data_IF_983288337718
#
_entry.id   IF_983288337718
#
_cell.length_a   1.000
_cell.length_b   1.000
_cell.length_c   1.000
_cell.angle_alpha   90.00
_cell.angle_beta   90.00
_cell.angle_gamma   90.00
#
_symmetry.space_group_name_H-M   'P 1'
#
loop_
_entity.id
_entity.type
_entity.pdbx_description
1 polymer ?
#
# COMPACT_ATOMS: atom_id res chain seq x y z
N UNK A 1 -21.97 11.01 5.75
CA UNK A 1 -20.55 10.98 6.37
C UNK A 1 -20.11 12.00 5.75
N UNK A 2 -18.81 12.81 6.63
CA UNK A 2 -18.42 14.12 6.21
C UNK A 2 -16.43 13.59 6.17
N UNK A 3 -16.29 12.17 6.40
CA UNK A 3 -14.99 11.89 5.98
C UNK A 3 -14.81 10.07 5.64
N UNK A 4 -13.98 9.62 4.93
CA UNK A 4 -14.04 8.54 4.19
C UNK A 4 -12.16 8.27 4.43
N UNK A 5 -11.97 7.04 5.52
CA UNK A 5 -10.79 6.40 5.67
C UNK A 5 -10.25 5.54 4.48
N UNK A 6 -9.84 5.49 3.38
CA UNK A 6 -9.92 4.28 2.43
C UNK A 6 -8.33 3.76 2.86
N UNK A 7 -8.51 2.90 4.03
CA UNK A 7 -7.31 1.58 4.42
C UNK A 7 -7.90 0.15 4.04
N UNK A 8 -8.45 0.15 2.84
CA UNK A 8 -8.97 -0.95 2.68
C UNK A 8 -8.01 -1.94 1.46
N UNK A 9 -7.38 -2.49 1.43
CA UNK A 9 -6.16 -3.26 0.52
C UNK A 9 -5.53 -4.54 1.25
N UNK A 10 -5.53 -5.13 0.66
CA UNK A 10 -4.51 -6.42 1.46
C UNK A 10 -2.70 -5.55 1.74
N UNK A 11 -2.14 -5.67 2.67
CA UNK A 11 -0.77 -4.93 2.95
C UNK A 11 0.40 -5.66 2.89
N UNK A 12 0.38 -7.36 3.26
CA UNK A 12 1.02 -8.36 3.26
C UNK A 12 1.62 -9.02 2.06
N UNK A 13 3.10 -9.17 1.86
CA UNK A 13 3.37 -9.83 -0.01
C UNK A 13 2.52 -10.93 0.30
N UNK A 14 2.33 -11.99 1.06
CA UNK A 14 1.78 -13.24 1.23
C UNK A 14 0.84 -13.00 0.43
N UNK A 15 -0.14 -12.11 1.24
CA UNK A 15 -1.58 -12.07 1.36
C UNK A 15 -2.18 -11.19 0.23
N UNK A 16 -1.24 -10.54 -0.40
CA UNK A 16 -1.56 -9.78 -2.12
C UNK A 16 -1.40 -10.59 -3.25
N UNK A 17 -0.26 -11.74 -2.93
CA UNK A 17 -0.13 -12.47 -3.92
C UNK A 17 -1.02 -13.57 -4.28
N UNK A 18 -1.28 -13.87 -2.89
CA UNK A 18 -2.23 -15.12 -2.91
C UNK A 18 -3.37 -14.98 -3.85
N UNK A 19 -4.47 -14.22 -4.03
CA UNK A 19 -5.11 -13.36 -5.07
C UNK A 19 -5.15 -12.49 -6.14
N UNK A 20 -4.13 -12.10 -6.92
CA UNK A 20 -3.56 -11.08 -7.43
C UNK A 20 -4.74 -9.96 -8.04
N UNK A 21 -5.57 -10.85 -8.57
CA UNK A 21 -6.90 -10.40 -9.12
C UNK A 21 -7.81 -9.23 -8.68
N UNK A 22 -8.02 -10.21 -7.28
CA UNK A 22 -8.60 -9.41 -6.16
C UNK A 22 -8.16 -8.49 -5.37
N UNK A 23 -6.89 -8.62 -4.96
CA UNK A 23 -5.98 -7.28 -4.96
C UNK A 23 -6.01 -6.20 -5.82
N UNK A 24 -5.71 -6.38 -7.34
CA UNK A 24 -6.05 -5.55 -8.32
C UNK A 24 -7.34 -4.08 -8.14
N UNK A 25 -8.20 -5.68 -7.83
CA UNK A 25 -9.59 -4.85 -8.11
C UNK A 25 -10.25 -4.16 -6.81
N UNK A 26 -9.98 -4.65 -5.88
CA UNK A 26 -9.86 -3.86 -4.71
C UNK A 26 -9.39 -2.19 -4.49
N UNK A 27 -7.93 -2.35 -5.46
CA UNK A 27 -7.17 -1.19 -5.30
C UNK A 27 -7.91 -0.29 -5.83
N UNK A 28 -8.44 -0.72 -7.86
CA UNK A 28 -9.00 0.48 -8.52
C UNK A 28 -10.89 0.04 -8.16
N UNK A 29 -11.72 -1.07 -7.98
CA UNK A 29 -12.77 -0.59 -8.05
C UNK A 29 -13.12 0.08 -6.90
N UNK A 30 -12.48 -0.47 -5.69
CA UNK A 30 -12.69 -0.16 -4.36
C UNK A 30 -12.71 1.58 -4.22
N UNK A 31 -11.81 1.73 -4.73
CA UNK A 31 -11.03 3.33 -4.63
C UNK A 31 -12.32 4.15 -5.41
N UNK A 32 -12.18 3.65 -6.88
CA UNK A 32 -13.17 4.34 -7.47
C UNK A 32 -14.69 4.73 -6.79
N UNK A 33 -15.51 3.37 -6.29
CA UNK A 33 -16.52 3.84 -5.89
C UNK A 33 -16.50 4.16 -4.32
N UNK A 34 -15.27 4.31 -3.72
CA UNK A 34 -15.18 5.11 -2.74
C UNK A 34 -15.25 6.72 -2.79
N UNK A 35 -14.50 7.06 -4.28
CA UNK A 35 -14.53 8.44 -4.33
C UNK A 35 -15.32 8.51 -5.48
N UNK A 36 -16.45 8.02 -5.75
CA UNK A 36 -17.87 8.48 -6.57
C UNK A 36 -18.63 8.42 -4.97
N UNK A 37 -18.42 7.76 -4.09
CA UNK A 37 -19.50 8.02 -2.88
C UNK A 37 -19.01 9.95 -2.45
N UNK A 38 -17.36 9.36 -1.75
CA UNK A 38 -17.15 11.11 -1.33
C UNK A 38 -17.64 12.23 -2.32
N UNK A 39 -17.61 12.08 -3.71
CA UNK A 39 -18.32 13.09 -4.30
C UNK A 39 -19.98 13.01 -4.30
N UNK A 40 -20.29 12.41 -4.41
CA UNK A 40 -22.12 12.69 -4.12
C UNK A 40 -22.62 13.07 -2.59
N UNK A 41 -21.49 12.81 -1.34
CA UNK A 41 -21.84 13.41 -0.69
C UNK A 41 -20.97 14.38 0.05
N UNK A 42 -20.39 15.08 -0.71
CA UNK A 42 -19.23 15.76 0.06
C UNK A 42 -18.16 15.98 0.92
N UNK A 43 -18.14 14.34 1.02
CA UNK A 43 -17.21 13.73 1.86
C UNK A 43 -15.38 13.91 1.43
N UNK A 44 -14.42 14.48 2.86
CA UNK A 44 -13.18 14.04 2.30
C UNK A 44 -13.12 12.77 2.41
N UNK A 45 -11.84 12.45 1.16
CA UNK A 45 -11.87 11.32 1.39
C UNK A 45 -10.08 10.68 1.47
N UNK A 46 -9.21 10.35 2.45
CA UNK A 46 -8.45 9.71 2.45
C UNK A 46 -7.87 8.62 2.32
N UNK A 47 -6.83 8.28 1.31
CA UNK A 47 -6.34 6.96 0.70
C UNK A 47 -5.05 7.25 1.28
N UNK A 48 -4.79 5.77 1.88
CA UNK A 48 -3.73 5.03 2.08
C UNK A 48 -3.02 4.65 0.86
N UNK A 49 -2.18 5.12 0.30
CA UNK A 49 -0.90 4.54 -0.73
C UNK A 49 -0.27 4.49 0.13
N UNK A 50 0.81 3.99 -0.17
CA UNK A 50 2.29 3.28 0.20
C UNK A 50 3.48 3.83 -0.25
N UNK A 51 4.82 3.58 0.16
CA UNK A 51 6.18 3.52 -0.54
C UNK A 51 6.34 2.76 -1.63
N UNK A 52 5.71 1.67 -1.94
CA UNK A 52 5.73 0.79 -2.90
C UNK A 52 5.47 1.34 -4.36
N UNK A 53 4.78 2.51 -4.15
CA UNK A 53 5.12 3.75 -5.65
C UNK A 53 6.01 3.79 -6.10
N UNK A 54 7.10 4.24 -5.13
CA UNK A 54 7.95 4.28 -6.04
C UNK A 54 9.30 3.04 -6.16
N UNK A 55 8.75 1.63 -5.86
CA UNK A 55 9.14 0.45 -6.55
C UNK A 55 10.89 0.59 -5.99
N UNK A 56 11.83 -0.28 -6.77
CA UNK A 56 13.30 -0.36 -6.65
C UNK A 56 14.02 1.37 -6.97
N UNK A 57 13.64 2.24 -6.06
CA UNK A 57 14.06 3.82 -6.23
C UNK A 57 15.70 3.80 -6.90
N UNK A 58 15.74 4.87 -7.92
CA UNK A 58 17.37 4.60 -8.20
C UNK A 58 17.92 5.96 -7.38
N UNK A 59 17.14 6.97 -6.33
CA UNK A 59 17.79 8.11 -5.22
C UNK A 59 17.21 7.51 -3.97
N UNK A 60 17.63 8.02 -2.88
CA UNK A 60 18.05 7.56 -1.75
C UNK A 60 17.86 9.49 -1.13
N UNK A 61 17.05 10.06 0.30
CA UNK A 61 15.75 9.63 0.34
C UNK A 61 14.79 9.87 -0.73
N UNK A 62 13.76 9.06 -1.17
CA UNK A 62 12.29 9.48 -2.02
C UNK A 62 11.60 10.14 -1.11
N UNK A 63 11.64 11.74 -2.42
CA UNK A 63 10.20 12.64 -2.01
C UNK A 63 9.39 12.13 -2.89
N UNK A 64 8.25 12.79 -2.68
CA UNK A 64 7.10 12.59 -3.39
C UNK A 64 6.80 12.86 -4.63
N UNK A 65 8.36 13.97 -5.38
CA UNK A 65 8.32 14.37 -6.33
C UNK A 65 8.71 13.46 -7.33
N UNK A 66 9.54 12.29 -6.53
CA UNK A 66 9.84 10.91 -7.25
C UNK A 66 8.87 10.40 -8.25
N UNK A 67 9.00 9.75 -9.25
CA UNK A 67 7.63 8.75 -10.10
C UNK A 67 7.64 7.68 -9.69
N UNK A 68 8.95 6.71 -9.01
CA UNK A 68 9.02 5.42 -9.09
C UNK A 68 10.08 4.70 -9.73
N UNK A 69 10.43 3.17 -9.73
CA UNK A 69 10.90 2.51 -10.82
C UNK A 69 10.03 1.04 -10.17
N UNK A 70 9.01 1.06 -10.34
CA UNK A 70 8.35 0.00 -10.88
C UNK A 70 7.96 -0.80 -12.02
N UNK A 71 7.90 -1.75 -11.88
CA UNK A 71 8.06 -3.37 -12.49
C UNK A 71 6.32 -3.40 -12.81
N UNK A 72 5.65 -3.42 -13.93
CA UNK A 72 4.73 -3.36 -14.09
C UNK A 72 3.57 -4.67 -14.30
N UNK A 73 4.34 -5.50 -14.93
CA UNK A 73 4.43 -7.48 -15.31
C UNK A 73 5.03 -8.19 -13.94
N UNK A 74 5.74 -7.32 -13.05
CA UNK A 74 6.33 -8.19 -12.12
C UNK A 74 5.22 -9.10 -11.05
N UNK A 75 5.25 -9.68 -10.01
CA UNK A 75 4.67 -10.12 -9.26
C UNK A 75 3.94 -9.79 -8.36
N UNK A 76 4.85 -8.41 -8.20
CA UNK A 76 4.06 -7.58 -7.03
C UNK A 76 3.41 -6.60 -7.11
N UNK A 77 3.13 -6.09 -8.84
CA UNK A 77 2.44 -5.64 -9.55
C UNK A 77 0.89 -5.16 -9.46
N UNK A 78 0.44 -6.79 -8.67
CA UNK A 78 -0.97 -6.33 -8.39
C UNK A 78 -1.40 -5.42 -7.45
N UNK A 79 0.02 -5.24 -6.33
CA UNK A 79 -0.10 -4.21 -5.70
C UNK A 79 0.31 -2.98 -5.89
N UNK A 80 1.39 -2.94 -6.37
CA UNK A 80 2.35 -1.60 -6.79
C UNK A 80 1.48 -1.09 -7.52
N UNK A 81 1.18 -1.35 -8.60
CA UNK A 81 0.31 -0.61 -9.84
C UNK A 81 -1.23 -0.83 -9.35
N UNK A 82 -1.58 -1.22 -8.60
CA UNK A 82 -3.16 -1.27 -7.88
C UNK A 82 -2.90 -0.24 -7.17
N UNK A 83 -1.88 0.06 -6.16
CA UNK A 83 -1.56 1.57 -5.35
C UNK A 83 -1.79 2.86 -6.46
N UNK A 84 -0.49 2.43 -7.44
CA UNK A 84 -0.24 3.94 -8.63
C UNK A 84 -1.61 4.18 -9.06
N UNK A 85 -2.60 3.33 -9.58
CA UNK A 85 -3.73 3.29 -10.41
C UNK A 85 -4.64 4.40 -9.25
N UNK A 86 -4.61 4.04 -8.04
CA UNK A 86 -5.53 4.22 -7.04
C UNK A 86 -5.21 5.80 -6.65
N UNK A 87 -4.19 6.21 -6.59
CA UNK A 87 -3.34 7.38 -6.55
C UNK A 87 -3.72 8.41 -7.62
N UNK A 88 -4.24 8.26 -9.21
CA UNK A 88 -4.51 8.22 -9.91
C UNK A 88 -5.45 8.88 -10.18
N UNK A 89 -6.44 7.82 -9.74
CA UNK A 89 -7.84 8.27 -9.19
C UNK A 89 -8.11 9.12 -8.07
N UNK A 90 -7.27 9.45 -7.32
CA UNK A 90 -7.29 10.34 -6.17
C UNK A 90 -7.22 11.81 -6.52
N UNK A 91 -5.95 11.77 -7.40
CA UNK A 91 -5.81 13.43 -7.63
C UNK A 91 -6.80 13.25 -9.22
N UNK A 92 -7.54 12.58 -10.00
CA UNK A 92 -8.28 13.21 -11.11
C UNK A 92 -9.80 13.63 -10.34
N UNK A 93 -10.23 12.91 -9.59
CA UNK A 93 -11.53 13.51 -8.92
C UNK A 93 -10.99 14.81 -7.60
N UNK A 94 -9.43 14.85 -7.60
CA UNK A 94 -9.27 16.45 -6.53
C UNK A 94 -9.68 17.52 -7.67
N UNK A 95 -8.96 16.90 -8.92
CA UNK A 95 -9.43 18.04 -10.25
C UNK A 95 -10.62 18.45 -10.18
N UNK A 96 -11.33 17.36 -10.12
CA UNK A 96 -13.13 17.77 -10.47
C UNK A 96 -13.40 18.59 -8.84
N UNK A 97 -12.88 18.57 -8.04
CA UNK A 97 -13.44 19.16 -6.66
C UNK A 97 -13.34 18.36 -5.70
N UNK A 98 -13.59 17.02 -5.41
CA UNK A 98 -13.33 16.46 -4.15
C UNK A 98 -12.12 16.70 -3.10
N UNK A 99 -12.43 16.91 -2.11
CA UNK A 99 -11.34 17.44 -1.32
C UNK A 99 -10.98 16.18 -0.57
N UNK A 100 -9.62 16.06 -1.35
CA UNK A 100 -8.63 14.58 -0.83
C UNK A 100 -7.31 14.51 -0.52
N UNK A 101 -7.17 13.48 0.40
CA UNK A 101 -6.09 13.32 0.99
C UNK A 101 -5.07 11.93 0.54
N UNK A 102 -3.82 12.22 0.38
CA UNK A 102 -3.20 10.69 0.09
C UNK A 102 -1.40 10.56 0.56
N UNK A 103 -1.43 9.74 1.77
CA UNK A 103 -0.72 9.26 2.45
C UNK A 103 0.43 8.07 1.83
N UNK A 104 1.93 8.47 1.46
CA UNK A 104 2.67 7.01 1.06
C UNK A 104 2.99 6.76 2.45
N UNK A 105 2.39 5.26 2.36
CA UNK A 105 3.06 5.10 4.03
C UNK A 105 3.70 4.12 4.10
N UNK A 106 5.02 4.47 4.87
CA UNK A 106 6.51 3.22 5.09
C UNK A 106 5.97 2.24 5.75
N UNK A 107 7.42 1.51 6.04
CA UNK A 107 7.05 0.57 6.96
C UNK A 107 6.34 1.21 8.02
N UNK A 108 5.50 0.55 9.02
CA UNK A 108 5.27 0.81 9.92
C UNK A 108 4.58 -0.66 11.25
N UNK A 109 5.03 -0.57 12.03
CA UNK A 109 5.06 -1.71 13.26
C UNK A 109 4.24 -1.36 14.82
N UNK A 110 3.65 -2.27 14.52
CA UNK A 110 3.20 -1.85 16.12
C UNK A 110 1.74 -3.17 17.08
N UNK A 111 1.11 -2.67 18.03
CA UNK A 111 0.04 -3.76 18.37
C UNK A 111 -1.00 -3.88 17.43
N UNK A 112 -1.55 -4.90 17.32
CA UNK A 112 -2.68 -5.71 16.32
C UNK A 112 -2.28 -5.62 15.34
N UNK A 113 -1.17 -5.73 14.83
CA UNK A 113 -0.72 -6.76 13.93
C UNK A 113 -1.04 -8.18 13.66
N UNK A 114 -1.33 -8.60 12.70
CA UNK A 114 -1.39 -10.13 12.48
C UNK A 114 -0.18 -10.76 12.97
N UNK A 115 -0.29 -11.95 13.46
CA UNK A 115 0.76 -13.01 13.66
C UNK A 115 1.83 -13.21 12.48
N UNK A 116 1.09 -13.40 11.76
CA UNK A 116 1.66 -14.20 10.04
C UNK A 116 1.30 -13.32 8.99
N UNK A 117 1.40 -12.00 9.44
CA UNK A 117 1.62 -10.78 8.71
C UNK A 117 2.93 -11.12 7.73
N UNK A 118 3.69 -11.94 7.96
CA UNK A 118 4.58 -12.59 6.86
C UNK A 118 5.93 -10.85 6.97
N UNK A 119 5.88 -10.01 7.32
CA UNK A 119 6.89 -8.80 7.00
C UNK A 119 7.85 -8.72 7.97
N UNK A 120 8.80 -8.35 7.73
CA UNK A 120 10.46 -9.02 8.58
C UNK A 120 10.43 -8.42 10.43
N UNK A 121 10.21 -7.51 10.48
CA UNK A 121 10.03 -7.09 12.26
C UNK A 121 8.69 -8.02 12.21
N UNK A 122 7.67 -9.02 12.21
CA UNK A 122 6.87 -9.34 12.81
C UNK A 122 7.38 -10.59 12.88
N UNK A 123 8.11 -11.53 11.34
CA UNK A 123 8.54 -12.61 11.66
C UNK A 123 10.00 -12.76 12.37
N UNK A 124 10.54 -11.79 12.16
CA UNK A 124 11.57 -11.49 13.32
C UNK A 124 11.82 -11.98 15.07
N UNK A 125 10.07 -11.06 15.63
CA UNK A 125 9.17 -10.96 16.72
C UNK A 125 9.14 -12.45 16.92
N UNK A 126 8.70 -13.23 16.46
CA UNK A 126 7.61 -14.20 16.35
C UNK A 126 8.73 -15.29 16.69
N UNK A 127 9.54 -15.56 15.60
CA UNK A 127 10.80 -16.41 15.73
C UNK A 127 11.22 -16.24 16.88
N UNK A 128 12.14 -14.93 17.77
CA UNK A 128 12.82 -14.77 18.78
C UNK A 128 11.91 -15.28 20.11
N UNK A 129 10.44 -15.17 19.92
CA UNK A 129 9.82 -15.48 20.72
C UNK A 129 9.59 -16.83 21.29
N UNK A 130 9.71 -17.81 20.03
CA UNK A 130 9.63 -19.14 19.51
C UNK A 130 10.73 -19.82 19.67
N UNK A 131 12.15 -19.28 20.35
CA UNK A 131 12.99 -19.94 20.38
C UNK A 131 13.48 -20.58 18.94
N UNK A 132 12.97 -20.08 17.60
CA UNK A 132 13.44 -20.40 16.18
C UNK A 132 14.41 -19.44 15.87
N UNK A 133 15.45 -20.16 14.76
CA UNK A 133 15.91 -19.41 14.19
C UNK A 133 15.31 -18.41 13.21
N UNK A 134 16.13 -17.01 13.07
CA UNK A 134 15.68 -15.46 12.51
C UNK A 134 16.30 -16.04 10.99
N UNK A 135 14.88 -16.39 10.00
CA UNK A 135 14.96 -16.27 8.81
C UNK A 135 15.50 -14.91 8.05
N UNK A 136 17.27 -14.78 7.79
CA UNK A 136 17.22 -13.84 6.83
C UNK A 136 16.86 -14.18 5.48
N UNK A 137 16.48 -13.50 4.41
CA UNK A 137 15.98 -13.78 2.98
C UNK A 137 17.04 -12.68 2.07
N UNK A 138 17.96 -13.88 0.99
CA UNK A 138 19.25 -12.97 0.86
C UNK A 138 20.56 -12.73 1.85
N UNK A 139 21.39 -11.25 1.70
CA UNK A 139 22.57 -12.06 2.37
C UNK A 139 22.25 -10.89 3.56
N UNK A 140 21.12 -9.99 3.52
CA UNK A 140 20.87 -9.19 4.83
C UNK A 140 20.90 -7.68 4.59
N UNK A 141 21.77 -7.37 3.02
CA UNK A 141 22.46 -6.50 2.95
C UNK A 141 21.68 -5.25 2.25
N UNK A 142 20.34 -5.76 1.57
CA UNK A 142 18.87 -4.92 1.22
C UNK A 142 19.32 -3.65 2.40
N UNK A 143 19.07 -2.66 1.78
CA UNK A 143 18.67 -0.81 2.41
C UNK A 143 17.55 -0.19 1.94
#
# INVERSE_FOLDING_TARGET
VDQIYNMACPASPPHYQYNPIKTIKTSFLGTYNQLGLAKRCGARFFQASTSECYGDPTISPQPESYWGNVNPIGVRSCYDEGKRVAETLVFEYHRQGVDTRCARIFNTYGPGMHPYDGRVVSNFINQALAGQDITVYGDGSQT
#
